data_IF_338299255996
#
_entry.id   IF_338299255996
#
_cell.length_a   1.000
_cell.length_b   1.000
_cell.length_c   1.000
_cell.angle_alpha   90.00
_cell.angle_beta   90.00
_cell.angle_gamma   90.00
#
_symmetry.space_group_name_H-M   'P 1'
#
loop_
_entity.id
_entity.type
_entity.pdbx_description
1 polymer ?
#
# COMPACT_ATOMS: atom_id res chain seq x y z
N UNK A 1 -4.79 -15.05 10.41
CA UNK A 1 -5.67 -13.98 11.02
C UNK A 1 -5.51 -12.81 9.42
N UNK A 2 -4.75 -12.40 9.44
CA UNK A 2 -4.63 -11.22 7.96
C UNK A 2 -5.01 -11.31 6.99
N UNK A 3 -4.81 -12.94 5.90
CA UNK A 3 -4.69 -13.36 5.08
C UNK A 3 -6.35 -13.60 4.94
N UNK A 4 -6.86 -14.44 5.90
CA UNK A 4 -8.59 -14.26 6.26
C UNK A 4 -9.13 -13.21 6.00
N UNK A 5 -8.54 -12.15 6.45
CA UNK A 5 -9.40 -10.83 6.60
C UNK A 5 -9.40 -10.34 4.89
N UNK A 6 -8.32 -10.33 4.21
CA UNK A 6 -8.55 -9.66 2.91
C UNK A 6 -8.86 -10.38 2.14
N UNK A 7 -8.97 -11.96 2.57
CA UNK A 7 -9.71 -12.79 1.34
C UNK A 7 -11.19 -11.99 1.31
N UNK A 8 -11.52 -12.07 2.76
CA UNK A 8 -12.91 -11.38 3.30
C UNK A 8 -13.54 -10.44 2.52
N UNK A 9 -12.61 -9.55 2.44
CA UNK A 9 -12.86 -8.18 1.59
C UNK A 9 -13.38 -8.70 0.40
N UNK A 10 -13.10 -9.37 -0.48
CA UNK A 10 -14.01 -10.07 -1.56
C UNK A 10 -13.51 -9.10 -3.09
N UNK A 11 -12.12 -8.60 -2.74
CA UNK A 11 -11.85 -7.63 -3.37
C UNK A 11 -11.81 -8.15 -4.90
N UNK A 12 -12.45 -7.07 -6.13
CA UNK A 12 -12.94 -7.50 -7.73
C UNK A 12 -11.44 -7.79 -8.41
N UNK A 13 -11.82 -8.77 -9.01
CA UNK A 13 -10.45 -9.57 -9.56
C UNK A 13 -10.68 -9.34 -10.94
N UNK A 14 -9.68 -9.06 -12.21
CA UNK A 14 -8.24 -9.03 -11.39
C UNK A 14 -8.03 -7.58 -10.98
N UNK A 15 -6.60 -7.87 -10.29
CA UNK A 15 -6.20 -6.64 -9.48
C UNK A 15 -4.97 -5.85 -10.18
N UNK A 16 -5.07 -4.84 -9.91
CA UNK A 16 -3.97 -3.70 -10.81
C UNK A 16 -3.12 -3.26 -9.33
N UNK A 17 -1.86 -3.05 -9.09
CA UNK A 17 -1.25 -1.96 -8.70
C UNK A 17 -0.42 -1.33 -9.38
N UNK A 18 -0.73 0.09 -8.84
CA UNK A 18 0.23 0.91 -9.70
C UNK A 18 1.01 1.66 -8.84
N UNK A 19 2.33 1.62 -9.30
CA UNK A 19 3.61 2.28 -8.93
C UNK A 19 4.86 0.76 -8.50
N UNK A 20 5.45 0.76 -8.73
CA UNK A 20 6.69 -0.74 -8.38
C UNK A 20 7.43 -0.01 -7.29
N UNK A 21 7.06 1.17 -6.81
CA UNK A 21 8.39 1.75 -5.40
C UNK A 21 7.78 0.61 -4.03
N UNK A 22 8.49 1.15 -3.09
CA UNK A 22 8.23 0.46 -1.84
C UNK A 22 6.74 0.26 -1.38
N UNK A 23 5.65 0.85 -1.86
CA UNK A 23 4.61 0.76 -1.59
C UNK A 23 3.22 -0.11 -2.46
N UNK A 24 4.10 0.15 -3.26
CA UNK A 24 3.84 -0.83 -4.64
C UNK A 24 4.17 -2.45 -4.02
N UNK A 25 5.30 -2.62 -3.87
CA UNK A 25 5.90 -3.76 -3.20
C UNK A 25 5.37 -4.35 -2.16
N UNK A 26 5.08 -3.71 -0.96
CA UNK A 26 4.31 -3.99 0.73
C UNK A 26 3.19 -4.34 -0.42
N UNK A 27 2.19 -4.06 -1.59
CA UNK A 27 0.77 -4.29 -1.46
C UNK A 27 0.91 -5.53 -1.94
N UNK A 28 2.36 -5.65 -3.48
CA UNK A 28 1.93 -7.28 -4.15
C UNK A 28 2.16 -8.15 -2.81
N UNK A 29 3.01 -7.71 -2.05
CA UNK A 29 3.38 -8.81 -0.52
C UNK A 29 2.57 -9.24 0.07
N UNK A 30 1.42 -8.41 0.39
CA UNK A 30 0.66 -8.42 1.24
C UNK A 30 -0.89 -9.67 0.27
N UNK A 31 -0.77 -8.97 -0.92
CA UNK A 31 -1.86 -10.14 -1.67
C UNK A 31 -1.20 -11.32 -2.35
N UNK A 32 0.05 -11.34 -2.40
CA UNK A 32 0.25 -12.50 -2.60
C UNK A 32 0.51 -13.47 -1.07
N UNK A 33 0.85 -12.99 -0.26
CA UNK A 33 0.79 -13.81 1.52
C UNK A 33 -0.28 -14.35 0.91
N UNK A 34 -1.60 -13.84 0.73
CA UNK A 34 -2.98 -14.02 1.25
C UNK A 34 -3.52 -14.97 -0.06
N UNK A 35 -2.34 -15.41 -1.30
CA UNK A 35 -2.57 -16.21 -2.62
C UNK A 35 -3.40 -15.71 -3.74
N UNK A 36 -3.70 -14.31 -3.70
CA UNK A 36 -4.09 -13.57 -4.33
C UNK A 36 -3.47 -13.09 -5.79
N UNK A 37 -3.96 -13.00 -6.55
CA UNK A 37 -2.98 -12.91 -8.07
C UNK A 37 -3.06 -11.67 -8.44
N UNK A 38 -2.31 -10.50 -8.91
CA UNK A 38 -2.51 -9.30 -9.36
C UNK A 38 -1.14 -9.33 -10.24
N UNK A 39 -1.32 -7.58 -11.15
CA UNK A 39 -0.58 -7.17 -12.11
C UNK A 39 0.01 -5.70 -11.53
N UNK A 40 0.89 -5.54 -11.77
CA UNK A 40 1.84 -4.46 -11.46
C UNK A 40 2.31 -3.79 -12.61
N UNK A 41 1.94 -2.42 -12.39
CA UNK A 41 2.39 -1.16 -13.46
C UNK A 41 3.32 -0.04 -13.22
N UNK A 42 3.74 0.40 -13.73
CA UNK A 42 5.16 0.93 -13.33
C UNK A 42 5.66 2.05 -14.81
N UNK A 43 5.52 3.40 -14.75
CA UNK A 43 6.14 4.07 -15.98
C UNK A 43 7.54 3.97 -16.12
N UNK A 44 8.20 3.40 -14.90
CA UNK A 44 9.45 2.78 -15.22
C UNK A 44 10.02 2.26 -16.33
N UNK A 45 11.54 2.53 -16.94
CA UNK A 45 12.01 2.07 -18.19
C UNK A 45 12.12 1.06 -18.14
N UNK A 46 13.06 0.79 -16.78
CA UNK A 46 13.59 -0.42 -16.31
C UNK A 46 12.68 -0.89 -15.09
N UNK A 47 12.57 -2.30 -14.82
CA UNK A 47 12.25 -3.28 -14.26
C UNK A 47 12.49 -2.77 -12.37
N UNK A 48 12.15 -2.25 -11.37
CA UNK A 48 12.63 -2.19 -10.10
C UNK A 48 12.80 -3.22 -9.59
N UNK A 49 14.10 -3.17 -8.77
CA UNK A 49 14.92 -4.45 -8.17
C UNK A 49 13.86 -5.11 -7.10
N UNK A 50 13.13 -4.30 -6.61
CA UNK A 50 12.16 -5.12 -5.77
C UNK A 50 11.25 -6.02 -5.87
N UNK A 51 11.29 -6.33 -7.70
CA UNK A 51 10.51 -6.91 -8.40
C UNK A 51 11.48 -7.94 -9.33
N UNK A 52 12.80 -7.98 -9.33
CA UNK A 52 13.75 -9.00 -9.57
C UNK A 52 12.73 -10.57 -9.52
N UNK A 53 12.74 -10.98 -10.51
CA UNK A 53 12.20 -12.44 -10.33
C UNK A 53 10.72 -12.67 -10.56
N UNK A 54 10.14 -11.34 -10.69
CA UNK A 54 8.54 -11.58 -10.78
C UNK A 54 8.15 -10.69 -12.07
N UNK A 55 9.06 -10.84 -12.81
CA UNK A 55 8.67 -9.95 -14.96
C UNK A 55 7.57 -9.71 -15.27
N UNK A 56 7.20 -11.06 -14.97
CA UNK A 56 5.87 -11.73 -15.75
C UNK A 56 4.46 -10.94 -15.25
N UNK A 57 4.79 -10.43 -13.94
CA UNK A 57 3.82 -10.04 -13.10
C UNK A 57 3.44 -7.97 -12.96
N UNK A 58 4.69 -7.64 -14.43
CA UNK A 58 5.11 -6.38 -14.06
C UNK A 58 5.00 -5.78 -15.08
N UNK A 59 4.28 -5.00 -15.95
CA UNK A 59 3.86 -4.33 -16.93
C UNK A 59 4.70 -2.69 -16.83
N UNK A 60 5.76 -2.30 -17.29
CA UNK A 60 6.53 -1.12 -17.82
C UNK A 60 6.00 -0.60 -19.04
N UNK A 61 5.96 1.26 -18.50
CA UNK A 61 5.56 2.15 -19.90
C UNK A 61 3.98 2.98 -19.42
N UNK A 62 4.15 3.50 -20.65
CA UNK A 62 2.76 4.61 -20.54
C UNK A 62 1.35 3.91 -19.89
N UNK A 63 0.52 4.53 -18.99
CA UNK A 63 -1.07 4.02 -18.95
C UNK A 63 -1.96 4.82 -20.66
N UNK A 64 -2.30 4.22 -20.95
CA UNK A 64 -3.65 4.08 -21.62
C UNK A 64 -4.85 4.40 -21.35
N UNK A 65 -6.10 4.86 -21.77
CA UNK A 65 -7.37 4.91 -21.27
C UNK A 65 -7.66 3.34 -20.84
N UNK A 66 -7.39 2.45 -22.07
CA UNK A 66 -7.83 1.06 -21.86
C UNK A 66 -6.70 0.15 -20.90
N UNK A 67 -5.96 0.70 -20.30
CA UNK A 67 -5.12 -0.30 -19.41
C UNK A 67 -5.59 -0.96 -18.24
N UNK A 68 -6.73 -0.26 -17.51
CA UNK A 68 -7.16 -0.69 -16.61
C UNK A 68 -8.66 -0.74 -16.74
N UNK A 69 -9.09 -0.98 -17.89
CA UNK A 69 -10.45 -1.14 -18.20
C UNK A 69 -10.97 -2.28 -17.69
N UNK A 70 -10.36 -3.60 -17.69
CA UNK A 70 -10.34 -4.91 -17.17
C UNK A 70 -10.44 -5.90 -15.83
N UNK A 71 -9.59 -4.63 -15.15
CA UNK A 71 -9.02 -4.46 -13.83
C UNK A 71 -10.54 -4.28 -12.68
N UNK A 72 -10.53 -5.15 -11.88
CA UNK A 72 -11.88 -4.90 -10.76
C UNK A 72 -11.85 -4.07 -9.42
N UNK A 73 -10.15 -3.85 -9.53
CA UNK A 73 -9.79 -3.30 -8.13
C UNK A 73 -8.48 -2.89 -8.67
N UNK A 74 -7.65 -1.46 -8.53
CA UNK A 74 -6.58 -0.89 -9.11
C UNK A 74 -6.06 -0.08 -7.67
N UNK A 75 -5.46 -0.95 -6.80
CA UNK A 75 -4.53 -0.43 -6.00
C UNK A 75 -3.10 0.34 -6.17
N UNK A 76 -3.62 1.67 -5.88
CA UNK A 76 -2.97 2.96 -6.29
C UNK A 76 -1.71 2.72 -4.57
N UNK A 77 -0.53 3.67 -5.55
CA UNK A 77 0.79 4.27 -4.61
C UNK A 77 0.24 5.42 -4.37
N UNK A 78 0.75 6.26 -3.33
CA UNK A 78 0.90 7.06 -2.60
C UNK A 78 1.88 8.08 -3.90
N UNK A 79 1.10 9.26 -4.36
CA UNK A 79 1.38 10.37 -4.99
C UNK A 79 1.31 10.09 -6.48
N UNK A 80 0.62 8.89 -7.17
CA UNK A 80 -0.03 8.80 -8.14
C UNK A 80 -1.56 9.72 -8.15
N UNK A 81 -1.74 10.64 -9.26
CA UNK A 81 -2.43 11.56 -9.70
C UNK A 81 -3.44 10.95 -10.63
N UNK A 82 -4.65 10.67 -9.49
CA UNK A 82 -6.07 10.26 -10.12
C UNK A 82 -6.78 10.58 -10.91
N UNK A 83 -6.41 11.75 -11.14
CA UNK A 83 -7.49 13.05 -12.03
C UNK A 83 -6.63 12.65 -13.88
N UNK A 84 -5.84 12.23 -14.04
CA UNK A 84 -5.37 11.34 -15.62
C UNK A 84 -6.28 10.44 -16.23
N UNK A 85 -6.36 10.85 -17.26
CA UNK A 85 -6.91 9.99 -18.17
C UNK A 85 -7.50 8.54 -18.10
N UNK A 86 -6.53 8.03 -17.37
CA UNK A 86 -6.38 6.54 -17.28
C UNK A 86 -7.08 5.82 -16.63
N UNK A 87 -7.41 7.07 -15.51
CA UNK A 87 -8.44 6.47 -14.56
C UNK A 87 -9.97 7.19 -14.52
N UNK A 88 -10.13 7.67 -15.72
CA UNK A 88 -11.32 8.25 -15.70
C UNK A 88 -12.61 7.88 -15.29
N UNK A 89 -12.67 6.66 -16.07
CA UNK A 89 -13.50 5.54 -16.28
C UNK A 89 -13.63 4.16 -15.10
N UNK A 90 -12.55 4.12 -14.04
CA UNK A 90 -12.67 3.52 -12.96
C UNK A 90 -12.25 4.19 -12.12
N UNK A 91 -12.29 5.66 -11.66
CA UNK A 91 -12.63 6.10 -10.20
C UNK A 91 -13.52 5.37 -9.02
N UNK A 92 -14.28 4.74 -9.20
CA UNK A 92 -15.29 3.85 -8.33
C UNK A 92 -14.14 2.22 -7.92
N UNK A 93 -13.57 1.99 -8.56
CA UNK A 93 -12.11 0.75 -8.68
C UNK A 93 -11.01 1.06 -7.78
N UNK A 94 -10.99 2.42 -7.68
CA UNK A 94 -9.36 2.56 -7.05
C UNK A 94 -9.45 2.28 -5.32
N UNK A 95 -8.04 1.86 -4.90
CA UNK A 95 -8.12 1.70 -3.46
C UNK A 95 -6.77 1.83 -2.91
N UNK A 96 -6.59 2.73 -1.96
CA UNK A 96 -4.88 3.30 -1.54
C UNK A 96 -4.46 2.32 -0.73
N UNK A 97 -3.37 2.16 -0.46
CA UNK A 97 -2.86 1.36 0.57
C UNK A 97 -2.93 1.86 2.12
N UNK A 98 -3.39 3.40 2.46
CA UNK A 98 -3.73 3.39 3.69
C UNK A 98 -5.29 2.72 3.73
N UNK A 99 -6.69 3.24 2.42
CA UNK A 99 -7.58 2.73 2.44
C UNK A 99 -7.56 0.92 2.92
N UNK A 100 -6.82 0.49 2.43
CA UNK A 100 -6.64 -0.83 2.20
C UNK A 100 -6.21 -1.37 3.73
N UNK A 101 -5.19 -0.89 4.01
CA UNK A 101 -5.01 -0.82 5.96
C UNK A 101 -5.94 -0.16 6.80
N UNK A 102 -6.58 0.65 6.34
CA UNK A 102 -7.88 0.77 7.56
C UNK A 102 -9.24 0.05 7.21
N UNK A 103 -9.14 -1.16 6.59
CA UNK A 103 -10.10 -2.12 6.42
C UNK A 103 -9.73 -3.45 7.18
N UNK A 104 -8.14 -3.71 6.68
CA UNK A 104 -7.86 -4.48 7.36
C UNK A 104 -7.28 -4.81 8.91
N UNK A 105 -6.67 -3.26 9.57
CA UNK A 105 -6.26 -3.06 10.89
C UNK A 105 -7.26 -3.63 11.31
N UNK A 106 -7.17 -4.18 13.09
CA UNK A 106 -7.80 -4.38 14.07
C UNK A 106 -7.22 -3.81 15.30
N UNK A 107 -6.25 -3.13 14.90
CA UNK A 107 -5.35 -1.99 16.35
C UNK A 107 -5.57 -0.23 16.61
N UNK A 108 -5.59 0.03 17.45
CA UNK A 108 -6.32 1.09 17.51
C UNK A 108 -5.25 1.93 16.50
N UNK A 109 -5.17 3.13 16.16
CA UNK A 109 -4.34 3.81 15.04
C UNK A 109 -4.67 5.64 15.38
N UNK A 110 -3.98 6.10 15.34
CA UNK A 110 -3.31 7.67 15.33
C UNK A 110 -3.00 7.80 14.05
N UNK A 111 -3.99 8.68 13.32
CA UNK A 111 -3.26 9.06 12.01
C UNK A 111 -2.67 10.88 12.21
N UNK A 112 -1.60 11.11 11.77
CA UNK A 112 -1.01 12.28 11.81
C UNK A 112 -0.65 12.90 10.30
N UNK A 113 -1.54 14.31 9.85
CA UNK A 113 -1.56 14.81 9.03
C UNK A 113 -1.21 16.29 9.66
N UNK A 114 -1.18 16.73 7.78
CA UNK A 114 -0.92 18.31 8.29
C UNK A 114 0.41 19.13 7.06
N UNK A 115 0.21 20.47 6.42
CA UNK A 115 1.09 20.90 5.71
C UNK A 115 2.78 20.78 6.29
N UNK A 116 3.08 21.12 7.79
CA UNK A 116 4.31 20.97 8.50
C UNK A 116 4.10 20.65 9.77
N UNK A 117 5.16 19.87 10.60
CA UNK A 117 4.88 19.55 11.59
C UNK A 117 4.95 17.68 11.99
N UNK A 118 4.34 17.18 11.01
CA UNK A 118 4.00 15.45 11.05
C UNK A 118 5.24 14.60 11.68
N UNK A 119 6.14 14.74 10.98
CA UNK A 119 7.48 14.10 11.28
C UNK A 119 8.24 14.68 12.86
N UNK A 120 7.65 15.61 13.41
CA UNK A 120 7.93 16.21 14.57
C UNK A 120 7.40 15.19 15.76
N UNK A 121 5.33 15.78 15.28
CA UNK A 121 4.64 14.95 16.21
C UNK A 121 4.31 13.69 16.29
N UNK A 122 4.83 12.65 15.12
CA UNK A 122 5.30 11.40 14.93
C UNK A 122 6.58 11.08 15.98
N UNK A 123 7.58 11.74 15.92
CA UNK A 123 8.47 11.47 16.71
C UNK A 123 8.35 11.58 18.41
N UNK A 124 7.68 12.76 18.84
CA UNK A 124 6.90 12.95 20.01
C UNK A 124 6.11 11.75 20.66
N UNK A 125 5.28 11.01 19.65
CA UNK A 125 4.44 10.49 20.16
C UNK A 125 4.69 8.78 19.93
N UNK A 126 5.95 9.05 19.65
CA UNK A 126 6.88 7.72 19.61
C UNK A 126 7.83 7.51 20.77
N UNK A 127 8.81 8.67 21.39
CA UNK A 127 8.85 8.88 22.66
C UNK A 127 7.97 8.77 23.78
N UNK A 128 6.79 9.44 23.63
CA UNK A 128 5.99 8.54 24.99
C UNK A 128 5.43 7.39 25.16
N UNK A 129 5.07 6.82 23.59
CA UNK A 129 5.05 5.27 23.87
C UNK A 129 5.93 4.72 24.54
N UNK A 130 7.74 5.19 24.11
CA UNK A 130 8.84 4.64 24.36
C UNK A 130 8.71 4.70 26.37
N UNK A 131 8.70 5.62 26.51
CA UNK A 131 8.26 6.10 27.84
C UNK A 131 7.26 5.65 28.69
N UNK A 132 6.18 5.51 28.41
CA UNK A 132 5.21 4.59 28.79
C UNK A 132 4.90 3.00 28.92
N UNK A 133 5.70 2.51 28.18
CA UNK A 133 6.46 1.35 27.76
C UNK A 133 5.01 0.28 27.19
N UNK A 134 4.46 1.21 25.95
CA UNK A 134 3.79 0.88 25.34
C UNK A 134 4.28 0.71 23.91
N UNK A 135 3.46 -1.12 23.63
CA UNK A 135 3.49 -1.40 22.02
C UNK A 135 3.32 -0.02 21.33
N UNK A 136 4.00 -0.10 20.15
CA UNK A 136 3.70 0.70 19.26
C UNK A 136 4.35 0.23 17.57
N UNK A 137 3.45 1.04 16.98
CA UNK A 137 4.31 0.78 15.18
C UNK A 137 4.02 1.78 14.54
N UNK A 138 5.17 2.42 14.22
CA UNK A 138 5.12 3.62 13.18
C UNK A 138 5.26 3.16 11.89
N UNK A 139 4.43 3.90 10.86
CA UNK A 139 4.10 3.45 9.51
C UNK A 139 3.49 4.59 8.96
N UNK A 140 3.38 4.24 7.67
CA UNK A 140 3.05 5.27 6.20
C UNK A 140 4.71 6.27 5.89
N UNK A 141 4.68 7.50 5.86
CA UNK A 141 5.86 8.22 5.48
C UNK A 141 6.79 7.96 6.41
N UNK A 142 6.71 7.65 7.63
CA UNK A 142 7.67 7.24 8.55
C UNK A 142 7.79 6.02 9.20
N UNK A 143 8.59 4.78 8.88
CA UNK A 143 8.92 3.59 9.99
C UNK A 143 8.72 3.13 8.29
N UNK A 144 7.49 1.77 8.80
CA UNK A 144 7.16 0.60 8.00
C UNK A 144 6.10 1.06 7.13
N UNK A 145 6.11 0.41 5.61
CA UNK A 145 5.07 0.81 4.77
C UNK A 145 3.61 0.34 5.81
N UNK A 146 2.59 0.88 5.29
CA UNK A 146 1.16 0.44 5.77
C UNK A 146 1.06 -0.74 5.91
N UNK A 147 1.01 -1.34 5.07
CA UNK A 147 0.34 -2.44 4.46
C UNK A 147 1.44 -3.60 5.57
N UNK A 148 2.79 -3.11 5.34
CA UNK A 148 3.48 -3.91 6.09
C UNK A 148 3.43 -4.28 7.79
N UNK A 149 2.75 -3.21 8.72
CA UNK A 149 2.81 -2.95 9.92
C UNK A 149 1.75 -3.54 10.24
N UNK A 150 0.93 -3.87 9.56
CA UNK A 150 0.05 -5.30 9.43
C UNK A 150 0.70 -6.82 10.13
N UNK A 151 1.72 -6.84 9.81
CA UNK A 151 2.46 -7.72 9.82
C UNK A 151 3.13 -7.87 11.08
N UNK A 152 3.26 -7.08 11.97
CA UNK A 152 4.49 -6.65 12.93
C UNK A 152 3.54 -6.58 14.31
N UNK A 153 3.90 -7.20 15.98
CA UNK A 153 3.77 -7.11 16.69
C UNK A 153 3.77 -5.45 17.38
N UNK A 154 5.10 -5.01 17.69
CA UNK A 154 6.04 -4.34 17.57
C UNK A 154 6.61 -3.91 17.25
N UNK A 155 7.47 -2.24 16.72
CA UNK A 155 8.17 -1.77 15.86
C UNK A 155 9.07 -2.75 15.99
N UNK A 156 9.77 -2.92 15.00
CA UNK A 156 11.27 -4.34 14.81
C UNK A 156 12.25 -3.14 15.23
N UNK A 157 12.74 -2.52 15.21
CA UNK A 157 13.80 -1.53 15.57
C UNK A 157 13.60 -0.49 16.64
N UNK A 158 13.43 -0.92 17.61
CA UNK A 158 13.37 -0.11 18.91
C UNK A 158 14.48 -0.60 19.87
#
# INVERSE_FOLDING_TARGET
MIKNKLKQLNLAQPIAIIGAGVTGKSCFDLLRLASIDCHVFDESRQLPRAFTGWQDHVSLGEFTDATFADYGTILLSPGVDTRRACFAEVQEKLLTDIELFARLTTKPVVGVTGSNGKSTVVSLLSDVCQTAKRNYILCGNIGLPVLQALSFGTCPNT
#
